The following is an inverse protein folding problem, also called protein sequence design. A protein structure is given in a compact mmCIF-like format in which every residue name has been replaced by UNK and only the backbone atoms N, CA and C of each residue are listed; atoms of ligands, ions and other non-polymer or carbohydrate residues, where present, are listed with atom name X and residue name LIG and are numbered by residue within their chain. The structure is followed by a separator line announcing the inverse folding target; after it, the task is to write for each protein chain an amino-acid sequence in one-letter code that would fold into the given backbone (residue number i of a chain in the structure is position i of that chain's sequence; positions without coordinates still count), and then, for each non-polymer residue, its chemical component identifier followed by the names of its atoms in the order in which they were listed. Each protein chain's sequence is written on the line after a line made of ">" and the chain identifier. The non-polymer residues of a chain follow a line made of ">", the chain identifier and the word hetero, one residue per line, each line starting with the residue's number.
data_IF_323458929588
#
_entry.id   IF_323458929588
#
_cell.length_a   1.000
_cell.length_b   1.000
_cell.length_c   1.000
_cell.angle_alpha   90.00
_cell.angle_beta   90.00
_cell.angle_gamma   90.00
#
_symmetry.space_group_name_H-M   'P 1'
#
loop_
_entity.id
_entity.type
_entity.pdbx_description
1 polymer ?
#
# COMPACT_ATOMS: atom_id res chain seq x y z
N UNK A 1 -12.61 4.38 4.77
CA UNK A 1 -11.71 3.41 5.12
C UNK A 1 -12.88 2.04 5.68
N UNK A 2 -11.97 0.44 5.72
CA UNK A 2 -12.87 0.09 5.88
C UNK A 2 -11.57 -1.63 6.75
N UNK A 3 -12.06 -2.87 6.16
CA UNK A 3 -11.75 -4.15 7.13
C UNK A 3 -11.98 -4.81 5.76
N UNK A 4 -10.68 -5.29 5.31
CA UNK A 4 -10.57 -5.91 4.30
C UNK A 4 -10.70 -7.94 4.31
N UNK A 5 -10.78 -8.08 5.93
CA UNK A 5 -10.59 -9.46 6.32
C UNK A 5 -9.66 -10.46 5.53
N UNK A 6 -8.65 -9.89 4.48
CA UNK A 6 -8.06 -10.77 3.53
C UNK A 6 -6.86 -9.64 3.95
N UNK A 7 -5.54 -10.93 3.83
CA UNK A 7 -3.99 -10.54 3.85
C UNK A 7 -3.75 -9.42 2.23
N UNK A 8 -3.34 -8.45 2.47
CA UNK A 8 -2.80 -7.25 0.63
C UNK A 8 -2.11 -8.24 0.50
N UNK A 9 -1.45 -9.02 0.60
CA UNK A 9 -0.33 -9.55 -0.05
C UNK A 9 -1.72 -10.91 -1.01
N UNK A 10 -2.92 -11.05 -0.53
CA UNK A 10 -3.55 -12.24 -1.40
C UNK A 10 -4.39 -11.56 -1.91
N UNK A 11 -5.01 -10.21 -1.96
CA UNK A 11 -5.56 -9.09 -2.23
C UNK A 11 -5.19 -8.74 -3.71
N UNK A 12 -3.89 -8.66 -3.98
CA UNK A 12 -2.68 -7.74 -5.07
C UNK A 12 -2.90 -9.24 -5.71
N UNK A 13 -2.29 -10.33 -5.09
CA UNK A 13 -2.05 -11.79 -5.98
C UNK A 13 -3.13 -12.16 -6.85
N UNK A 14 -4.23 -12.04 -6.09
CA UNK A 14 -5.69 -12.42 -7.39
C UNK A 14 -6.01 -11.25 -7.96
N UNK A 15 -6.12 -10.23 -7.62
CA UNK A 15 -6.05 -8.89 -7.93
C UNK A 15 -5.20 -7.70 -8.35
N UNK A 16 -4.78 -8.30 -9.19
CA UNK A 16 -3.11 -6.73 -9.48
C UNK A 16 -4.05 -5.99 -10.42
N UNK A 17 -4.69 -5.65 -10.81
CA UNK A 17 -5.49 -4.53 -11.35
C UNK A 17 -5.73 -3.73 -10.51
N UNK A 18 -6.06 -3.86 -9.28
CA UNK A 18 -6.21 -3.09 -8.16
C UNK A 18 -5.19 -1.97 -8.31
N UNK A 19 -3.49 -2.71 -8.10
CA UNK A 19 -2.67 -1.70 -7.75
C UNK A 19 -2.26 -1.56 -8.97
N UNK A 20 -2.16 -2.21 -9.89
CA UNK A 20 -1.51 -1.63 -11.52
C UNK A 20 -2.40 -0.62 -12.20
N UNK A 21 -3.44 -0.18 -11.78
CA UNK A 21 -4.20 1.05 -12.56
C UNK A 21 -4.12 2.35 -11.91
N UNK A 22 -2.86 2.49 -10.77
CA UNK A 22 -2.20 3.54 -10.31
C UNK A 22 -0.75 3.30 -10.93
N UNK A 23 -0.53 5.02 -11.28
CA UNK A 23 0.68 5.19 -11.65
C UNK A 23 2.15 4.63 -10.52
N UNK A 24 1.99 4.59 -9.58
CA UNK A 24 3.01 3.89 -8.41
C UNK A 24 2.02 3.50 -7.32
N UNK A 25 3.42 2.62 -6.35
CA UNK A 25 3.00 2.04 -5.21
C UNK A 25 3.86 2.35 -4.43
N UNK A 26 3.88 2.90 -3.43
CA UNK A 26 4.43 3.20 -2.27
C UNK A 26 5.05 2.38 -1.13
N UNK A 27 6.13 1.17 -0.93
CA UNK A 27 5.62 0.79 0.23
C UNK A 27 6.73 1.25 1.90
N UNK A 28 6.02 1.41 2.52
CA UNK A 28 6.41 2.52 3.61
C UNK A 28 6.58 1.65 4.98
N UNK A 29 6.07 0.19 5.14
CA UNK A 29 6.54 -1.01 5.96
C UNK A 29 6.24 -1.66 5.26
N UNK A 30 7.34 -2.89 5.57
CA UNK A 30 7.95 -4.29 5.08
C UNK A 30 8.58 -5.21 6.20
N UNK A 31 7.84 -6.00 6.43
CA UNK A 31 8.48 -7.27 7.78
C UNK A 31 8.77 -6.55 8.96
N UNK A 32 7.83 -5.21 9.23
CA UNK A 32 7.61 -4.47 10.18
C UNK A 32 8.57 -3.41 10.26
N UNK A 33 9.46 -3.31 9.09
CA UNK A 33 10.47 -2.13 8.75
C UNK A 33 9.81 -1.05 8.24
N UNK A 34 9.91 -0.09 9.07
CA UNK A 34 9.96 1.53 8.65
C UNK A 34 10.50 1.83 7.25
N UNK A 35 11.74 1.86 7.58
CA UNK A 35 13.06 2.21 6.74
C UNK A 35 13.24 1.00 5.92
N UNK A 36 12.22 0.86 5.04
CA UNK A 36 12.13 0.43 3.68
C UNK A 36 13.34 0.43 3.10
N UNK A 37 13.48 1.77 2.84
CA UNK A 37 15.15 2.18 1.68
C UNK A 37 16.10 1.72 1.77
N UNK A 38 16.20 1.35 3.32
CA UNK A 38 17.95 1.06 4.11
C UNK A 38 17.65 -0.75 3.90
N UNK A 39 16.66 -1.40 3.52
CA UNK A 39 16.87 -2.63 3.47
C UNK A 39 17.38 -3.60 2.13
N UNK A 40 17.74 -4.69 2.35
CA UNK A 40 18.09 -5.46 1.27
C UNK A 40 17.10 -5.66 -0.11
N UNK A 41 16.11 -5.95 0.73
CA UNK A 41 15.34 -5.88 -0.50
C UNK A 41 14.79 -4.90 -1.50
N UNK A 42 14.98 -3.25 -1.09
CA UNK A 42 15.03 -2.43 -1.42
C UNK A 42 15.91 -2.22 -2.68
N UNK A 43 17.24 -2.29 -2.18
CA UNK A 43 18.42 -2.60 -3.05
C UNK A 43 17.93 -3.85 -4.60
N UNK A 44 17.54 -4.42 -4.24
CA UNK A 44 16.99 -5.45 -5.30
C UNK A 44 16.33 -4.98 -5.80
N UNK A 45 15.06 -4.69 -5.36
CA UNK A 45 14.06 -3.73 -5.97
C UNK A 45 14.32 -2.95 -7.47
N UNK A 46 15.84 -1.86 -6.50
CA UNK A 46 16.20 -1.11 -7.31
C UNK A 46 16.60 -1.24 -8.74
N UNK A 47 17.51 -2.40 -8.15
CA UNK A 47 18.30 -3.66 -8.89
C UNK A 47 17.72 -3.57 -10.53
N UNK A 48 16.11 -4.26 -10.60
CA UNK A 48 15.77 -5.32 -11.32
C UNK A 48 14.70 -4.33 -11.77
N UNK A 49 14.46 -2.87 -11.86
CA UNK A 49 13.63 -2.28 -12.01
C UNK A 49 13.63 -0.77 -11.47
N UNK A 50 14.51 -0.50 -12.42
CA UNK A 50 15.51 0.65 -12.57
C UNK A 50 13.97 2.14 -12.70
N UNK A 51 12.82 2.02 -13.05
CA UNK A 51 12.22 2.85 -12.70
C UNK A 51 11.61 3.11 -11.68
N UNK A 52 11.94 1.97 -10.66
CA UNK A 52 11.67 2.53 -9.25
C UNK A 52 12.67 3.25 -8.34
N UNK A 53 12.21 4.04 -7.06
CA UNK A 53 12.67 4.78 -6.46
C UNK A 53 12.68 4.79 -4.51
N UNK A 54 12.89 5.83 -4.44
CA UNK A 54 13.07 6.12 -2.61
C UNK A 54 12.44 7.08 -2.80
N UNK A 55 11.24 7.61 -1.68
CA UNK A 55 10.52 8.65 -1.08
C UNK A 55 10.62 8.80 0.31
N UNK A 56 12.03 9.43 0.95
CA UNK A 56 11.71 9.46 2.00
C UNK A 56 12.06 7.77 2.73
N UNK A 57 11.91 7.12 3.84
CA UNK A 57 12.11 6.31 4.32
C UNK A 57 11.31 5.04 3.13
N UNK A 58 10.33 5.01 2.39
CA UNK A 58 9.79 4.31 1.80
C UNK A 58 10.17 4.04 0.47
N UNK A 59 9.98 2.84 -0.04
CA UNK A 59 10.44 2.51 -1.74
C UNK A 59 9.16 2.42 -2.48
N UNK A 60 9.22 3.51 -3.37
CA UNK A 60 8.34 3.48 -4.70
C UNK A 60 8.26 2.53 -5.75
N UNK A 61 7.58 1.99 -6.32
CA UNK A 61 7.57 1.16 -7.87
C UNK A 61 6.63 1.85 -8.95
N UNK A 62 6.62 1.97 -9.77
CA UNK A 62 5.62 2.07 -10.97
C UNK A 62 4.30 0.70 -11.34
N UNK A 63 3.07 1.17 -10.70
CA UNK A 63 2.17 0.35 -10.89
C UNK A 63 2.12 -0.96 -11.69
N UNK A 64 2.29 -0.51 -13.10
CA UNK A 64 2.63 -1.42 -13.77
C UNK A 64 3.50 -2.45 -13.84
N UNK A 65 4.41 -2.38 -12.82
CA UNK A 65 5.90 -3.22 -12.84
C UNK A 65 5.49 -3.96 -11.46
N UNK A 66 4.86 -3.37 -10.54
CA UNK A 66 4.59 -3.53 -8.78
C UNK A 66 4.16 -5.02 -8.61
N UNK A 67 3.32 -5.73 -9.68
CA UNK A 67 2.94 -7.05 -9.59
C UNK A 67 4.21 -7.99 -9.63
N UNK A 68 4.63 -7.86 -11.34
CA UNK A 68 5.75 -8.89 -11.61
C UNK A 68 6.55 -8.53 -10.79
N UNK A 69 6.92 -7.22 -10.01
CA UNK A 69 8.85 -7.05 -9.24
C UNK A 69 8.15 -7.64 -8.01
N UNK A 70 7.22 -7.33 -7.12
CA UNK A 70 6.58 -8.31 -5.75
C UNK A 70 6.82 -9.75 -6.08
N UNK A 71 6.17 -9.89 -6.83
CA UNK A 71 6.24 -11.75 -7.49
C UNK A 71 7.68 -12.29 -7.50
N UNK A 72 8.56 -11.61 -7.87
CA UNK A 72 10.02 -11.92 -8.83
C UNK A 72 10.80 -11.71 -7.26
N UNK A 73 10.46 -11.12 -6.18
CA UNK A 73 11.40 -11.03 -4.79
C UNK A 73 10.60 -11.32 -3.83
N UNK A 74 8.94 -12.26 -4.21
CA UNK A 74 8.02 -12.26 -2.70
C UNK A 74 8.23 -11.60 -2.08
N UNK A 75 7.73 -10.04 -2.41
CA UNK A 75 7.44 -9.18 -1.42
C UNK A 75 5.96 -9.50 -1.32
N UNK A 76 5.04 -9.80 -1.35
CA UNK A 76 3.86 -10.11 -0.97
C UNK A 76 3.38 -10.53 0.04
N UNK A 77 4.37 -11.56 0.70
CA UNK A 77 3.92 -12.17 2.15
C UNK A 77 4.28 -11.24 2.64
N UNK A 78 5.41 -9.99 2.92
CA UNK A 78 5.52 -9.09 3.94
C UNK A 78 5.33 -7.68 3.67
N UNK A 79 4.20 -7.54 2.97
CA UNK A 79 3.85 -5.98 3.24
C UNK A 79 3.09 -5.75 4.50
N UNK A 80 3.41 -4.82 4.81
CA UNK A 80 2.36 -4.13 6.04
C UNK A 80 1.64 -2.70 6.07
N UNK A 81 2.80 -2.25 4.95
CA UNK A 81 1.77 -0.75 4.67
C UNK A 81 1.86 0.07 2.69
N UNK A 82 0.89 -0.04 2.20
CA UNK A 82 1.85 0.16 0.98
C UNK A 82 0.41 1.46 0.45
N UNK A 83 0.13 2.25 -0.64
CA UNK A 83 0.13 3.71 -0.65
C UNK A 83 0.18 3.20 -2.77
N UNK A 84 -1.15 3.65 -3.02
CA UNK A 84 -1.13 3.87 -4.75
C UNK A 84 -1.78 5.29 -4.98
N UNK A 85 -0.77 5.53 -5.90
CA UNK A 85 -0.34 7.08 -6.13
C UNK A 85 -0.51 7.23 -7.57
N UNK A 86 -1.23 8.57 -8.06
CA UNK A 86 -1.80 9.05 -9.03
C UNK A 86 -0.44 10.11 -10.14
N UNK A 87 0.26 9.87 -9.01
CA UNK A 87 1.84 10.64 -9.57
C UNK A 87 3.02 10.10 -8.65
N UNK A 88 4.00 10.45 -8.83
CA UNK A 88 5.35 10.33 -8.15
C UNK A 88 5.28 11.21 -7.01
N UNK A 89 5.04 10.59 -5.39
CA UNK A 89 4.76 11.35 -4.18
C UNK A 89 6.43 12.21 -4.35
N UNK A 90 5.94 14.01 -3.89
CA UNK A 90 7.03 14.59 -4.15
C UNK A 90 7.11 15.53 -2.46
N UNK A 91 6.43 14.91 -1.63
CA UNK A 91 6.21 14.69 -0.03
C UNK A 91 6.57 13.73 0.83
N UNK A 92 7.40 13.44 1.72
CA UNK A 92 7.64 12.35 2.75
C UNK A 92 6.64 11.98 3.21
N UNK A 93 5.59 10.93 3.64
CA UNK A 93 4.85 10.40 4.28
C UNK A 93 5.51 11.20 6.12
N UNK A 94 4.72 11.45 6.56
CA UNK A 94 4.89 11.67 8.08
C UNK A 94 5.39 10.28 9.19
N UNK A 95 6.35 10.53 9.56
CA UNK A 95 7.07 9.11 10.38
C UNK A 95 6.13 8.76 11.57
N UNK A 96 5.10 9.08 11.92
CA UNK A 96 4.72 8.88 13.63
C UNK A 96 3.30 8.48 13.28
N UNK A 97 2.96 8.98 11.89
CA UNK A 97 1.48 8.24 11.21
C UNK A 97 1.11 6.80 10.24
N UNK A 98 0.91 5.88 11.02
CA UNK A 98 0.46 4.87 10.10
C UNK A 98 -0.71 4.13 9.94
N UNK A 99 -1.43 3.37 9.21
CA UNK A 99 -2.58 2.78 9.30
C UNK A 99 -2.42 1.34 9.80
N UNK A 100 -1.08 0.92 10.17
CA UNK A 100 -0.95 -0.12 10.46
C UNK A 100 -0.96 -0.01 12.42
N UNK A 101 -1.10 -1.31 12.92
CA UNK A 101 -1.28 -0.97 14.76
C UNK A 101 0.28 -0.21 15.13
N UNK A 102 0.16 0.86 16.05
CA UNK A 102 -1.12 0.47 17.28
C UNK A 102 -2.56 0.82 16.49
N UNK A 103 -2.41 1.75 15.17
CA UNK A 103 -4.11 2.60 15.06
C UNK A 103 -4.64 1.64 14.47
N UNK A 104 -5.65 2.03 15.81
CA UNK A 104 -7.66 1.42 14.83
C UNK A 104 -8.57 1.99 14.67
N UNK A 105 -9.10 1.76 13.46
CA UNK A 105 -9.77 2.66 12.39
C UNK A 105 -11.16 3.12 13.16
N UNK A 106 -11.58 1.66 13.97
CA UNK A 106 -12.96 2.25 14.56
C UNK A 106 -12.59 2.69 16.01
N UNK A 107 -11.68 3.12 16.81
CA UNK A 107 -11.61 3.73 17.80
C UNK A 107 -10.55 5.02 17.45
N UNK A 108 -9.68 5.18 16.63
CA UNK A 108 -8.60 6.30 16.21
C UNK A 108 -9.11 6.97 15.44
N UNK A 109 -9.32 8.40 15.47
CA UNK A 109 -9.70 9.39 14.27
C UNK A 109 -8.24 9.35 13.22
N UNK A 110 -8.51 9.23 11.88
CA UNK A 110 -7.50 9.62 10.94
C UNK A 110 -6.95 10.70 11.08
N UNK A 111 -5.46 10.60 11.37
CA UNK A 111 -5.38 11.86 11.83
C UNK A 111 -5.00 12.92 10.14
N UNK A 112 -5.44 14.12 10.69
CA UNK A 112 -5.18 15.00 9.52
C UNK A 112 -4.04 15.41 8.72
N UNK A 113 -3.05 15.41 9.25
CA UNK A 113 -1.83 15.67 8.82
C UNK A 113 -1.80 14.26 7.56
N UNK A 114 -2.16 13.04 7.92
CA UNK A 114 -2.27 12.15 6.94
C UNK A 114 -3.00 11.58 5.63
N UNK A 115 -4.30 12.39 6.10
CA UNK A 115 -5.19 13.37 5.05
C UNK A 115 -4.58 14.09 3.83
N UNK A 116 -3.51 15.82 4.62
CA UNK A 116 -3.10 16.35 3.83
C UNK A 116 -1.84 15.52 3.03
N UNK A 117 -0.88 14.74 3.47
CA UNK A 117 -0.32 14.32 3.11
C UNK A 117 -0.88 13.17 1.58
N UNK A 118 -1.40 12.58 2.06
CA UNK A 118 -2.16 11.67 1.05
C UNK A 118 -2.91 12.59 -0.40
N UNK A 119 -3.56 13.46 -0.03
CA UNK A 119 -3.52 14.62 -0.72
C UNK A 119 -2.73 15.64 -1.66
N UNK A 120 -1.84 15.37 -1.15
CA UNK A 120 -0.38 16.35 -1.42
C UNK A 120 0.64 15.50 -2.49
N UNK A 121 0.90 13.80 -2.25
CA UNK A 121 1.12 12.93 -2.51
C UNK A 121 0.43 12.73 -3.68
N UNK A 122 -0.62 12.80 -4.25
CA UNK A 122 -1.59 11.60 -5.01
C UNK A 122 -2.18 10.75 -4.61
N UNK A 123 -1.97 9.94 -3.49
CA UNK A 123 -1.97 9.01 -2.80
C UNK A 123 -3.77 8.87 -2.40
N UNK A 124 -3.79 8.13 -3.46
CA UNK A 124 -5.67 7.40 -3.40
C UNK A 124 -6.05 6.27 -2.57
N UNK A 125 -5.19 5.44 -2.74
CA UNK A 125 -5.45 4.18 -1.63
C UNK A 125 -4.75 4.17 -0.76
N UNK A 126 -4.49 3.64 0.18
CA UNK A 126 -3.81 2.93 1.40
C UNK A 126 -4.13 1.65 1.99
N UNK A 127 -3.62 0.36 1.70
CA UNK A 127 -3.71 -0.54 1.75
C UNK A 127 -3.01 -1.34 3.10
N UNK A 128 -2.78 -1.61 4.00
CA UNK A 128 -2.07 -2.37 5.11
C UNK A 128 -2.32 -3.85 5.71
N UNK A 129 -1.56 -4.60 5.89
CA UNK A 129 -1.62 -5.81 6.73
C UNK A 129 -1.68 -5.60 8.43
N UNK A 130 -2.33 -6.52 9.18
CA UNK A 130 -2.31 -6.95 10.50
C UNK A 130 -3.60 -6.63 11.40
N UNK A 131 -3.77 -6.02 12.30
CA UNK A 131 -4.34 -5.20 12.88
C UNK A 131 -4.72 -4.03 12.73
N UNK A 132 -5.95 -3.46 12.41
CA UNK A 132 -6.27 -2.01 12.38
C UNK A 132 -7.05 -1.93 11.17
N UNK A 133 -7.38 -0.93 10.58
CA UNK A 133 -7.52 -0.59 9.36
C UNK A 133 -7.05 -1.56 7.98
N UNK A 134 -7.56 -1.78 7.02
CA UNK A 134 -7.20 -2.43 6.41
C UNK A 134 -6.53 -1.82 5.02
N UNK A 135 -7.86 -0.76 4.50
CA UNK A 135 -7.52 0.23 3.93
C UNK A 135 -8.49 1.52 4.03
N UNK A 136 -7.36 2.69 3.65
CA UNK A 136 -7.80 4.16 3.61
C UNK A 136 -7.84 4.68 2.01
N UNK A 137 -9.09 5.29 1.66
CA UNK A 137 -9.30 6.49 0.67
C UNK A 137 -10.04 7.31 0.86
N UNK A 138 -9.74 8.01 0.06
CA UNK A 138 -10.52 9.31 0.51
C UNK A 138 -11.55 9.86 -0.80
N UNK A 139 -11.31 8.29 -1.78
CA UNK A 139 -12.66 8.11 -3.25
C UNK A 139 -13.22 6.97 -2.73
N UNK A 140 -14.75 7.72 -2.91
CA UNK A 140 -15.65 6.51 -2.58
C UNK A 140 -15.88 5.52 -3.74
N UNK A 141 -15.43 6.34 -4.99
CA UNK A 141 -15.32 4.73 -5.94
C UNK A 141 -14.21 3.88 -6.15
N UNK A 142 -13.11 4.46 -5.29
CA UNK A 142 -12.01 3.31 -4.67
C UNK A 142 -12.64 2.96 -3.75
N UNK A 143 -13.26 2.88 -2.69
CA UNK A 143 -13.86 2.62 -2.46
C UNK A 143 -14.73 1.24 -2.09
N UNK A 144 -15.87 1.56 -3.08
CA UNK A 144 -16.54 0.66 -3.76
C UNK A 144 -16.14 -0.61 -4.37
N UNK A 145 -14.79 0.05 -5.12
CA UNK A 145 -14.09 -1.07 -6.26
C UNK A 145 -13.24 -2.00 -4.86
N UNK A 146 -12.90 -1.43 -4.17
CA UNK A 146 -12.26 -2.31 -3.13
C UNK A 146 -12.99 -3.40 -2.45
N UNK A 147 -14.07 -2.90 -1.93
CA UNK A 147 -15.10 -3.66 -1.41
C UNK A 147 -15.63 -5.02 -1.94
N UNK A 148 -15.92 -4.06 -3.66
CA UNK A 148 -16.49 -5.17 -4.47
C UNK A 148 -15.24 -6.72 -4.91
N UNK A 149 -13.84 -6.31 -4.95
CA UNK A 149 -13.08 -7.36 -4.97
C UNK A 149 -12.71 -8.28 -3.72
N UNK A 150 -12.93 -7.66 -2.65
CA UNK A 150 -12.93 -8.20 -1.36
C UNK A 150 -13.98 -9.27 -1.69
N UNK A 151 -15.62 -8.99 -1.55
CA UNK A 151 -16.34 -9.55 -2.06
C UNK A 151 -16.22 -11.21 -2.92
N UNK A 152 -15.83 -11.01 -3.87
CA UNK A 152 -15.42 -11.92 -4.43
C UNK A 152 -14.43 -12.50 -4.54
N UNK A 153 -12.96 -11.95 -3.83
CA UNK A 153 -12.14 -13.06 -3.41
C UNK A 153 -12.26 -13.75 -2.41
N UNK A 154 -13.13 -13.26 -1.47
CA UNK A 154 -13.54 -14.00 -0.45
C UNK A 154 -14.48 -14.87 -0.99
N UNK A 155 -15.77 -14.44 -1.68
CA UNK A 155 -16.76 -15.51 -2.30
C UNK A 155 -16.00 -16.76 -2.86
N UNK A 156 -14.98 -16.85 -3.43
CA UNK A 156 -14.23 -17.87 -4.03
C UNK A 156 -13.24 -18.95 -3.07
N UNK A 157 -13.48 -18.53 -2.07
CA UNK A 157 -12.74 -19.54 -0.81
C UNK A 157 -13.67 -19.83 0.01
N UNK A 158 -14.76 -20.23 -0.72
CA UNK A 158 -16.46 -21.05 -0.09
C UNK A 158 -16.37 -21.79 -0.66
#
# INVERSE_FOLDING_TARGET
>A
SGWLNIRIGTLVEREPKLVSQFAFVLITNLDSIENVAATTTAKRVLEICPSSGVVGNGLIIPGLDFTNVAGALKLLVGFDELWCCDAYPNVVKPVDVGIVAPFNVDEDEIPLSLVAWMKASECRLALCDGIGVNYLTPDQKVADLVEAIVARVIGENR
#
